data_IF_949744877508
#
_entry.id   IF_949744877508
#
_cell.length_a   1.000
_cell.length_b   1.000
_cell.length_c   1.000
_cell.angle_alpha   90.00
_cell.angle_beta   90.00
_cell.angle_gamma   90.00
#
_symmetry.space_group_name_H-M   'P 1'
#
loop_
_entity.id
_entity.type
_entity.pdbx_description
1 polymer ?
#
# COMPACT_ATOMS: atom_id res chain seq x y z
N UNK A 1 70.20 39.07 -0.28
CA UNK A 1 69.30 37.75 0.97
C UNK A 1 67.76 38.34 0.42
N UNK A 2 67.38 37.57 -0.53
CA UNK A 2 65.99 38.10 -1.23
C UNK A 2 65.20 37.38 -1.62
N UNK A 3 65.49 35.73 -1.16
CA UNK A 3 64.83 34.57 -1.70
C UNK A 3 64.07 33.88 -0.41
N UNK A 4 64.34 34.26 1.05
CA UNK A 4 63.65 33.51 2.03
C UNK A 4 62.14 34.20 2.15
N UNK A 5 61.82 35.35 2.28
CA UNK A 5 60.53 35.86 2.82
C UNK A 5 59.27 35.02 1.43
N UNK A 6 59.74 34.66 0.42
CA UNK A 6 58.63 34.17 -0.19
C UNK A 6 57.62 32.68 0.54
N UNK A 7 58.33 31.89 1.12
CA UNK A 7 57.91 30.73 1.27
C UNK A 7 56.57 30.78 2.76
N UNK A 8 56.95 32.41 3.66
CA UNK A 8 56.25 32.16 4.59
C UNK A 8 54.57 33.03 4.56
N UNK A 9 54.59 33.05 3.04
CA UNK A 9 53.28 33.92 2.92
C UNK A 9 52.52 32.78 2.57
N UNK A 10 52.73 31.87 1.68
CA UNK A 10 51.78 30.60 1.50
C UNK A 10 50.88 29.57 2.49
N UNK A 11 51.44 29.87 3.73
CA UNK A 11 50.81 29.19 4.73
C UNK A 11 49.84 29.92 5.23
N UNK A 12 50.01 31.74 5.59
CA UNK A 12 48.98 32.52 6.09
C UNK A 12 47.86 32.47 4.69
N UNK A 13 47.83 32.29 3.86
CA UNK A 13 46.34 32.90 2.94
C UNK A 13 45.44 31.19 3.40
N UNK A 14 46.38 30.18 3.33
CA UNK A 14 45.51 28.80 3.46
C UNK A 14 45.01 28.62 4.68
N UNK A 15 45.78 29.14 5.52
CA UNK A 15 45.17 29.49 7.45
C UNK A 15 43.72 30.16 7.02
N UNK A 16 43.92 30.99 6.99
CA UNK A 16 42.71 31.74 6.42
C UNK A 16 41.20 31.66 5.44
N UNK A 17 41.59 30.47 4.66
CA UNK A 17 40.83 29.68 3.96
C UNK A 17 40.02 28.61 4.95
N UNK A 18 41.17 28.43 5.01
CA UNK A 18 40.48 27.06 6.67
C UNK A 18 39.35 27.72 7.64
N UNK A 19 39.95 29.21 7.92
CA UNK A 19 39.14 30.09 9.18
C UNK A 19 37.90 30.18 8.55
N UNK A 20 37.67 30.83 7.46
CA UNK A 20 37.02 31.37 6.86
C UNK A 20 35.92 30.10 6.30
N UNK A 21 36.27 28.75 5.58
CA UNK A 21 35.00 27.77 5.96
C UNK A 21 35.02 26.90 7.50
N UNK A 22 35.94 26.94 8.35
CA UNK A 22 35.26 26.73 9.77
C UNK A 22 33.84 27.74 10.13
N UNK A 23 34.09 29.00 9.86
CA UNK A 23 33.14 30.00 10.00
C UNK A 23 31.94 29.81 9.28
N UNK A 24 31.91 29.52 8.00
CA UNK A 24 31.02 28.84 7.52
C UNK A 24 30.38 27.74 8.00
N UNK A 25 30.63 26.83 8.11
CA UNK A 25 30.10 25.58 8.81
C UNK A 25 29.36 26.39 10.37
N UNK A 26 30.38 26.77 10.91
CA UNK A 26 29.61 27.08 12.38
C UNK A 26 28.56 27.94 12.02
N UNK A 27 28.40 28.76 11.13
CA UNK A 27 27.01 29.40 10.75
C UNK A 27 26.11 28.78 10.16
N UNK A 28 26.34 27.93 9.37
CA UNK A 28 25.53 26.60 8.71
C UNK A 28 24.67 25.71 10.35
N UNK A 29 25.59 25.28 11.21
CA UNK A 29 25.12 24.57 12.17
C UNK A 29 24.49 25.44 12.88
N UNK A 30 24.66 26.22 13.59
CA UNK A 30 23.34 27.46 13.99
C UNK A 30 22.45 28.11 13.97
N UNK A 31 22.32 28.09 12.29
CA UNK A 31 21.46 28.00 11.33
C UNK A 31 20.28 26.32 11.41
N UNK A 32 20.96 25.50 11.00
CA UNK A 32 20.06 24.53 11.46
C UNK A 32 19.71 23.67 12.84
N UNK A 33 20.33 24.12 14.13
CA UNK A 33 19.92 24.09 15.56
C UNK A 33 18.86 25.08 15.49
N UNK A 34 18.79 26.18 15.25
CA UNK A 34 17.68 27.40 15.35
C UNK A 34 16.50 27.01 14.52
N UNK A 35 16.59 26.50 13.15
CA UNK A 35 15.44 25.71 12.23
C UNK A 35 15.51 24.62 13.09
N UNK A 36 15.52 23.88 13.56
CA UNK A 36 15.60 22.43 14.33
C UNK A 36 14.40 22.65 15.50
N UNK A 37 14.64 23.55 16.38
CA UNK A 37 14.38 24.14 17.51
C UNK A 37 12.52 24.62 17.05
N UNK A 38 12.65 25.61 16.28
CA UNK A 38 11.71 25.87 15.92
C UNK A 38 10.81 25.07 15.51
N UNK A 39 10.78 24.17 14.78
CA UNK A 39 9.85 23.08 13.88
C UNK A 39 9.48 22.42 14.84
N UNK A 40 10.35 22.34 15.83
CA UNK A 40 10.12 20.99 17.01
C UNK A 40 9.02 21.95 18.18
N UNK A 41 9.22 22.93 18.36
CA UNK A 41 8.13 23.99 18.76
C UNK A 41 6.80 23.28 18.30
N UNK A 42 6.97 23.76 16.74
CA UNK A 42 5.49 23.91 16.05
C UNK A 42 4.96 22.39 16.18
N UNK A 43 6.10 21.51 15.93
CA UNK A 43 5.43 19.87 16.09
C UNK A 43 4.54 19.67 17.52
N UNK A 44 5.10 19.87 18.22
CA UNK A 44 4.77 19.81 20.04
C UNK A 44 3.57 20.62 19.84
N UNK A 45 3.38 21.97 19.91
CA UNK A 45 2.29 22.44 19.90
C UNK A 45 0.98 21.71 19.15
N UNK A 46 1.55 21.23 18.10
CA UNK A 46 0.45 19.98 17.15
C UNK A 46 -0.56 19.36 17.55
N UNK A 47 0.85 18.22 17.91
CA UNK A 47 0.89 17.40 18.64
C UNK A 47 -0.02 17.22 20.32
N UNK A 48 0.18 18.62 21.26
CA UNK A 48 -0.57 18.83 22.49
C UNK A 48 -1.87 18.82 21.66
N UNK A 49 -2.22 19.75 21.20
CA UNK A 49 -3.36 20.45 20.55
C UNK A 49 -4.41 18.87 19.76
N UNK A 50 -3.84 17.71 19.27
CA UNK A 50 -4.20 16.38 18.46
C UNK A 50 -4.83 16.04 20.36
N UNK A 51 -3.96 15.30 21.10
CA UNK A 51 -4.24 15.02 22.49
C UNK A 51 -5.37 15.88 23.39
N UNK A 52 -5.35 16.88 23.25
CA UNK A 52 -6.75 18.05 23.79
C UNK A 52 -8.01 17.50 23.04
N UNK A 53 -7.44 17.82 21.81
CA UNK A 53 -9.02 17.34 20.80
C UNK A 53 -9.73 16.54 21.21
N UNK A 54 -8.78 15.15 21.26
CA UNK A 54 -9.29 13.93 21.55
C UNK A 54 -9.80 13.32 22.56
N UNK A 55 -9.43 14.51 23.80
CA UNK A 55 -9.90 14.68 25.41
C UNK A 55 -11.12 15.11 25.31
N UNK A 56 -11.02 16.14 24.25
CA UNK A 56 -12.91 16.81 24.12
C UNK A 56 -13.43 16.10 23.65
N UNK A 57 -13.24 15.41 22.49
CA UNK A 57 -14.07 15.11 21.93
C UNK A 57 -14.91 14.10 22.77
N UNK A 58 -14.05 12.93 23.63
CA UNK A 58 -14.65 12.25 24.35
C UNK A 58 -15.47 12.84 25.76
N UNK A 59 -15.15 13.57 25.43
CA UNK A 59 -16.36 14.55 26.79
C UNK A 59 -17.61 15.30 25.91
N UNK A 60 -17.27 15.25 24.73
CA UNK A 60 -18.32 15.64 23.92
C UNK A 60 -18.39 17.21 23.37
N UNK A 61 -17.30 17.85 24.14
CA UNK A 61 -16.86 19.22 23.85
C UNK A 61 -15.55 19.75 22.78
N UNK A 62 -15.65 20.89 22.20
CA UNK A 62 -14.16 20.96 21.48
C UNK A 62 -13.18 21.94 21.94
N UNK A 63 -12.12 21.37 21.92
CA UNK A 63 -10.96 21.75 22.24
C UNK A 63 -10.84 23.29 22.04
N UNK A 64 -10.38 24.06 23.11
CA UNK A 64 -10.36 26.28 22.72
C UNK A 64 -9.15 25.69 22.13
N UNK A 65 -9.10 27.30 21.30
CA UNK A 65 -8.16 27.80 20.52
C UNK A 65 -7.27 26.75 20.11
N UNK A 66 -7.31 26.80 18.89
CA UNK A 66 -6.49 25.80 17.29
C UNK A 66 -5.02 26.61 17.45
N UNK A 67 -4.31 26.11 17.84
CA UNK A 67 -2.69 26.47 17.19
C UNK A 67 -2.13 26.90 16.29
N UNK A 68 -2.64 26.46 15.16
CA UNK A 68 -2.77 26.20 13.75
C UNK A 68 -2.16 27.79 12.97
N UNK A 69 -2.93 29.14 13.77
CA UNK A 69 -2.40 30.17 13.46
C UNK A 69 -0.63 30.69 13.44
N UNK A 70 -0.20 30.10 15.03
CA UNK A 70 0.70 30.08 15.37
C UNK A 70 1.82 29.52 14.82
N UNK A 71 1.64 27.83 14.36
CA UNK A 71 2.06 27.22 13.72
C UNK A 71 2.31 27.88 12.39
N UNK A 72 1.91 27.88 11.45
CA UNK A 72 1.61 28.65 10.48
C UNK A 72 3.11 29.96 10.61
N UNK A 73 2.61 30.71 11.40
CA UNK A 73 3.81 31.79 11.83
C UNK A 73 5.10 31.44 12.08
N UNK A 74 5.40 30.03 12.79
CA UNK A 74 6.45 29.45 12.86
C UNK A 74 7.18 29.09 11.50
N UNK A 75 6.39 28.60 10.39
CA UNK A 75 6.86 27.71 9.32
C UNK A 75 7.09 29.17 8.55
N UNK A 76 6.65 29.94 8.68
CA UNK A 76 6.48 30.94 7.61
C UNK A 76 7.83 32.20 7.81
N UNK A 77 8.33 32.08 9.52
CA UNK A 77 9.87 32.77 9.79
C UNK A 77 10.92 31.57 9.53
N UNK A 78 10.77 30.33 9.59
CA UNK A 78 11.35 29.71 9.10
C UNK A 78 12.20 29.51 7.26
N UNK A 79 10.90 29.54 6.68
CA UNK A 79 10.84 29.90 5.31
C UNK A 79 11.64 31.24 4.48
N UNK A 80 11.16 31.97 5.10
CA UNK A 80 11.90 33.47 5.10
C UNK A 80 13.65 33.07 5.22
N UNK A 81 13.92 32.83 6.76
CA UNK A 81 15.25 31.94 6.95
C UNK A 81 15.84 31.36 6.24
N UNK A 82 15.31 30.02 5.27
CA UNK A 82 15.27 29.32 4.16
C UNK A 82 16.01 30.26 3.12
N UNK A 83 15.00 31.33 2.35
CA UNK A 83 15.86 31.31 1.23
C UNK A 83 16.91 33.12 1.44
N UNK A 84 16.42 33.11 2.71
CA UNK A 84 18.01 34.38 2.85
C UNK A 84 19.26 33.42 2.92
N UNK A 85 19.04 32.02 2.96
CA UNK A 85 20.34 31.27 2.70
C UNK A 85 20.34 30.94 1.72
N UNK A 86 19.44 31.00 0.83
CA UNK A 86 19.25 30.85 -0.44
C UNK A 86 19.17 29.06 -0.60
N UNK A 87 18.58 28.63 0.37
CA UNK A 87 18.36 27.35 0.43
C UNK A 87 16.67 26.67 0.13
N UNK A 88 16.47 26.65 -1.44
CA UNK A 88 15.00 26.94 -2.01
C UNK A 88 14.51 25.79 -1.92
N UNK A 89 14.87 24.41 -1.73
CA UNK A 89 14.66 23.48 -1.76
C UNK A 89 13.64 23.61 -0.23
N UNK A 90 14.38 23.72 1.20
CA UNK A 90 13.86 23.44 2.48
C UNK A 90 12.93 24.94 2.51
N UNK A 91 12.80 25.95 1.70
CA UNK A 91 11.80 26.37 1.38
C UNK A 91 10.42 26.44 0.82
N UNK A 92 10.78 25.40 0.18
CA UNK A 92 9.63 24.70 -0.26
C UNK A 92 9.21 23.45 0.26
N UNK A 93 9.56 22.69 0.80
CA UNK A 93 9.08 21.70 1.81
C UNK A 93 8.42 22.91 2.99
N UNK A 94 8.54 23.65 3.68
CA UNK A 94 8.24 24.68 4.64
C UNK A 94 6.91 25.51 4.23
N UNK A 95 7.28 25.62 3.10
CA UNK A 95 5.87 25.68 1.84
C UNK A 95 4.62 25.16 2.00
N UNK A 96 5.24 23.71 1.57
CA UNK A 96 4.41 23.06 1.98
C UNK A 96 3.64 22.47 3.31
N UNK A 97 4.02 22.83 4.44
CA UNK A 97 3.85 22.83 5.78
C UNK A 97 2.68 23.58 5.79
N UNK A 98 2.98 24.89 5.92
CA UNK A 98 2.29 26.13 5.61
C UNK A 98 0.66 25.83 4.66
N UNK A 99 0.66 25.03 3.74
CA UNK A 99 -0.41 25.37 2.87
C UNK A 99 -1.04 23.76 3.88
N UNK A 100 -0.30 23.31 4.22
CA UNK A 100 -1.05 22.00 5.02
C UNK A 100 -1.94 22.39 6.47
N UNK A 101 -1.29 23.54 7.50
CA UNK A 101 -1.63 24.03 8.52
C UNK A 101 -2.86 24.89 8.30
N UNK A 102 -2.65 25.74 6.73
CA UNK A 102 -3.95 26.49 6.34
C UNK A 102 -4.85 25.69 6.79
N UNK A 103 -4.81 24.59 5.58
CA UNK A 103 -6.44 23.74 5.50
C UNK A 103 -6.94 23.52 6.89
N UNK A 104 -5.70 23.14 7.51
CA UNK A 104 -6.13 22.42 9.27
C UNK A 104 -7.18 23.88 9.54
N UNK A 105 -6.11 24.61 9.39
CA UNK A 105 -7.19 26.01 10.43
C UNK A 105 -8.67 26.03 9.60
N UNK A 106 -8.64 26.04 8.16
CA UNK A 106 -10.10 26.10 7.52
C UNK A 106 -10.92 25.42 7.95
N UNK A 107 -10.24 24.34 8.12
CA UNK A 107 -11.26 23.14 9.11
C UNK A 107 -11.94 23.09 10.12
N UNK A 108 -11.18 23.40 11.14
CA UNK A 108 -11.50 24.13 12.79
C UNK A 108 -12.13 25.22 12.66
N UNK A 109 -12.38 26.09 11.67
CA UNK A 109 -13.56 27.63 11.58
C UNK A 109 -14.41 26.53 10.86
N UNK A 110 -14.58 26.11 9.94
CA UNK A 110 -15.81 25.27 9.72
C UNK A 110 -16.52 24.33 10.53
N UNK A 111 -15.76 23.68 10.93
CA UNK A 111 -16.35 22.74 12.44
C UNK A 111 -17.27 23.82 13.53
N UNK A 112 -16.08 25.16 14.10
CA UNK A 112 -16.23 25.63 15.02
C UNK A 112 -17.45 26.70 14.65
N UNK A 113 -18.19 26.99 13.38
CA UNK A 113 -19.52 27.54 13.05
C UNK A 113 -19.93 26.58 12.91
N UNK A 114 -20.38 25.34 12.16
CA UNK A 114 -21.06 24.26 13.04
C UNK A 114 -21.84 23.96 14.05
N UNK A 115 -21.00 24.01 15.37
CA UNK A 115 -21.64 23.82 16.61
C UNK A 115 -21.82 25.59 17.32
N UNK A 116 -21.15 26.68 16.32
CA UNK A 116 -22.70 27.85 17.72
C UNK A 116 -23.42 27.51 16.96
N UNK A 117 -23.76 26.97 15.28
CA UNK A 117 -24.97 27.07 14.46
C UNK A 117 -25.71 26.29 15.33
N UNK A 118 -25.33 24.77 16.00
CA UNK A 118 -25.97 24.01 16.59
C UNK A 118 -26.63 24.54 17.80
N UNK A 119 -25.71 24.88 18.69
CA UNK A 119 -26.28 25.84 20.02
C UNK A 119 -26.82 26.78 19.79
N UNK A 120 -27.14 28.00 18.85
CA UNK A 120 -28.22 28.43 18.73
C UNK A 120 -29.68 28.12 18.05
N UNK A 121 -29.68 26.81 17.30
CA UNK A 121 -30.49 25.82 16.98
C UNK A 121 -31.44 25.73 18.02
N UNK A 122 -30.52 24.91 19.02
CA UNK A 122 -30.89 24.60 20.45
C UNK A 122 -31.92 25.34 21.54
N UNK A 123 -31.19 26.50 21.25
CA UNK A 123 -31.47 27.34 22.00
C UNK A 123 -33.12 28.55 21.66
N UNK A 124 -32.96 28.08 20.11
CA UNK A 124 -34.07 28.25 19.44
C UNK A 124 -35.48 27.51 19.91
N UNK A 125 -34.96 26.08 19.58
CA UNK A 125 -36.33 25.50 20.19
C UNK A 125 -36.13 25.40 21.73
N UNK A 126 -35.07 25.74 22.54
CA UNK A 126 -36.20 25.11 24.05
C UNK A 126 -36.66 26.97 24.75
N UNK A 127 -36.34 27.81 23.53
CA UNK A 127 -37.51 28.96 23.57
C UNK A 127 -38.67 28.99 22.98
N UNK A 128 -38.87 28.03 21.56
CA UNK A 128 -39.92 27.72 21.09
C UNK A 128 -41.11 26.82 22.29
N UNK A 129 -40.07 26.03 23.15
CA UNK A 129 -40.98 24.90 24.80
C UNK A 129 -41.24 25.99 25.32
N UNK A 130 -40.61 27.02 25.58
CA UNK A 130 -40.85 27.98 26.53
C UNK A 130 -42.01 28.78 26.53
N UNK A 131 -42.59 29.17 25.24
CA UNK A 131 -43.58 30.00 24.57
C UNK A 131 -44.75 29.03 24.92
N UNK A 132 -45.43 28.80 26.35
CA UNK A 132 -46.13 27.44 26.27
C UNK A 132 -47.58 27.58 25.18
N UNK A 133 -47.93 26.44 25.19
CA UNK A 133 -49.17 25.63 24.73
C UNK A 133 -50.55 26.64 23.63
N UNK A 134 -50.24 25.25 22.11
CA UNK A 134 -51.33 25.46 21.64
C UNK A 134 -51.00 25.82 20.04
N UNK A 135 -51.04 24.43 19.21
CA UNK A 135 -51.84 24.75 18.03
C UNK A 135 -51.47 22.88 17.97
N UNK A 136 -52.17 21.93 17.11
CA UNK A 136 -52.17 20.80 16.69
C UNK A 136 -51.31 20.87 15.86
N UNK A 137 -50.13 21.34 15.51
CA UNK A 137 -49.44 21.76 14.50
C UNK A 137 -48.01 21.32 15.26
N UNK A 138 -47.89 21.26 16.51
CA UNK A 138 -46.90 20.62 17.13
C UNK A 138 -46.97 19.24 17.57
N UNK A 139 -47.86 18.84 17.48
CA UNK A 139 -48.16 16.95 17.89
C UNK A 139 -47.50 16.32 16.88
N UNK A 140 -47.61 17.01 15.54
CA UNK A 140 -47.11 16.83 13.61
C UNK A 140 -45.75 16.80 13.66
N UNK A 141 -45.11 18.29 14.28
CA UNK A 141 -43.92 18.32 14.76
C UNK A 141 -42.69 17.31 15.37
N UNK A 142 -43.79 17.13 16.43
CA UNK A 142 -42.83 16.16 17.34
C UNK A 142 -42.80 14.70 17.17
N UNK A 143 -43.72 14.63 16.41
CA UNK A 143 -43.75 13.07 15.31
C UNK A 143 -42.74 12.78 14.57
N UNK A 144 -42.75 13.98 13.68
CA UNK A 144 -41.76 14.17 12.75
C UNK A 144 -40.30 14.10 13.07
N UNK A 145 -40.05 14.80 14.24
CA UNK A 145 -38.53 14.69 15.15
C UNK A 145 -38.67 13.03 16.03
N UNK A 146 -39.46 12.79 16.43
CA UNK A 146 -39.41 11.25 16.65
C UNK A 146 -39.03 10.19 15.84
N UNK A 147 -39.78 10.25 14.80
CA UNK A 147 -39.68 9.20 13.19
C UNK A 147 -38.65 9.57 12.97
N UNK A 148 -37.59 10.68 13.11
CA UNK A 148 -36.22 11.00 12.80
C UNK A 148 -35.24 10.42 13.23
N UNK A 149 -35.34 10.59 14.60
CA UNK A 149 -35.13 9.98 16.00
C UNK A 149 -34.59 8.57 15.60
N UNK A 150 -35.99 7.62 15.36
CA UNK A 150 -36.25 5.99 15.14
C UNK A 150 -35.43 6.09 13.88
N UNK A 151 -35.76 6.77 12.97
CA UNK A 151 -34.40 6.06 11.28
C UNK A 151 -33.24 6.18 11.80
N UNK A 152 -32.58 7.38 12.55
CA UNK A 152 -30.93 7.32 12.30
C UNK A 152 -30.99 6.19 13.37
N UNK A 153 -31.64 6.02 14.86
CA UNK A 153 -31.14 4.46 15.84
C UNK A 153 -31.00 3.21 14.92
N UNK A 154 -32.47 3.48 13.70
CA UNK A 154 -32.09 1.95 12.81
C UNK A 154 -31.10 2.48 12.26
N UNK A 155 -31.15 3.20 11.32
CA UNK A 155 -29.42 3.51 10.67
C UNK A 155 -28.20 3.02 11.51
N UNK A 156 -28.14 3.50 12.41
CA UNK A 156 -27.01 3.02 13.37
C UNK A 156 -27.02 2.01 13.99
N UNK A 157 -27.92 1.27 13.84
CA UNK A 157 -28.39 -0.10 14.46
C UNK A 157 -27.59 -1.12 13.20
N UNK A 158 -28.19 -0.93 11.76
CA UNK A 158 -27.93 -1.42 11.12
C UNK A 158 -26.10 -1.23 9.80
N UNK A 159 -26.03 -0.13 10.28
CA UNK A 159 -24.26 0.10 10.38
C UNK A 159 -23.53 -1.01 11.20
N UNK A 160 -24.06 -0.77 12.75
CA UNK A 160 -23.17 -1.84 13.60
C UNK A 160 -23.28 -3.39 13.15
N UNK A 161 -24.48 -4.11 12.28
CA UNK A 161 -24.04 -5.54 12.14
C UNK A 161 -23.73 -5.23 10.52
N UNK A 162 -23.61 -4.69 9.86
CA UNK A 162 -22.92 -4.50 8.81
C UNK A 162 -21.16 -4.69 8.82
N UNK A 163 -20.84 -3.81 10.06
CA UNK A 163 -19.35 -3.56 10.61
C UNK A 163 -18.99 -4.96 11.30
N UNK A 164 -19.77 -5.67 11.67
CA UNK A 164 -19.77 -7.08 12.46
C UNK A 164 -19.36 -7.67 11.62
N UNK A 165 -20.51 -7.60 10.26
CA UNK A 165 -20.16 -8.83 9.40
C UNK A 165 -18.98 -9.01 8.50
N UNK A 166 -18.78 -7.62 8.29
CA UNK A 166 -17.51 -7.04 7.46
C UNK A 166 -15.92 -7.86 8.44
N UNK A 167 -16.20 -6.90 9.65
CA UNK A 167 -15.08 -7.78 10.86
C UNK A 167 -14.65 -9.34 10.46
N UNK A 168 -15.61 -9.92 10.67
CA UNK A 168 -15.62 -11.28 10.30
C UNK A 168 -14.58 -11.99 9.44
N UNK A 169 -15.13 -11.62 7.75
CA UNK A 169 -14.71 -11.61 6.99
C UNK A 169 -13.40 -11.18 7.16
N UNK A 170 -13.20 -10.13 7.12
CA UNK A 170 -12.05 -9.17 7.26
C UNK A 170 -10.89 -10.08 8.24
N UNK A 171 -11.12 -10.95 9.24
CA UNK A 171 -10.23 -11.77 10.33
C UNK A 171 -10.05 -12.72 9.51
N UNK A 172 -11.11 -13.79 9.02
CA UNK A 172 -10.78 -14.63 8.27
C UNK A 172 -9.68 -15.10 7.30
N UNK A 173 -10.34 -13.36 6.14
CA UNK A 173 -9.40 -13.38 5.14
C UNK A 173 -7.50 -12.99 4.94
N UNK A 174 -7.63 -13.01 6.70
CA UNK A 174 -6.08 -12.26 7.13
C UNK A 174 -5.76 -13.95 7.25
N UNK A 175 -6.56 -14.34 8.41
CA UNK A 175 -5.98 -15.71 8.93
C UNK A 175 -6.02 -17.13 7.60
N UNK A 176 -6.70 -17.06 6.61
CA UNK A 176 -6.53 -17.52 5.34
C UNK A 176 -5.41 -17.36 5.16
N UNK A 177 -4.81 -15.94 4.47
CA UNK A 177 -3.69 -15.97 3.79
C UNK A 177 -2.29 -16.37 4.91
N UNK A 178 -2.18 -16.64 6.08
CA UNK A 178 -1.46 -16.35 6.80
C UNK A 178 -1.63 -18.23 6.99
N UNK A 179 -2.13 -19.26 6.72
CA UNK A 179 -2.42 -20.74 6.96
C UNK A 179 -1.76 -20.78 5.21
N UNK A 180 -2.10 -20.18 4.05
CA UNK A 180 -1.82 -20.73 2.85
C UNK A 180 -0.19 -20.40 2.82
N UNK A 181 0.24 -19.27 3.63
CA UNK A 181 1.92 -19.17 3.68
C UNK A 181 2.18 -20.33 4.44
N UNK A 182 1.78 -20.97 5.17
CA UNK A 182 2.25 -22.21 6.05
C UNK A 182 1.69 -23.42 5.30
N UNK A 183 0.92 -23.43 3.87
CA UNK A 183 1.01 -24.92 3.20
C UNK A 183 -1.02 -25.47 4.23
N UNK A 184 -1.12 -24.86 5.23
CA UNK A 184 -2.26 -25.33 5.88
C UNK A 184 -3.84 -24.11 4.91
N UNK A 185 -4.49 -25.46 5.33
CA UNK A 185 -5.82 -24.99 4.38
C UNK A 185 -7.07 -24.37 5.97
N UNK A 186 -7.37 -23.46 5.64
CA UNK A 186 -8.87 -23.40 6.69
C UNK A 186 -9.99 -24.06 6.57
N UNK A 187 -10.35 -25.05 7.18
CA UNK A 187 -11.58 -25.90 6.66
C UNK A 187 -12.68 -24.99 6.83
N UNK A 188 -12.89 -24.33 8.13
CA UNK A 188 -14.55 -23.95 8.64
C UNK A 188 -14.00 -22.21 8.12
N UNK A 189 -15.30 -21.92 7.24
CA UNK A 189 -15.83 -20.51 6.37
C UNK A 189 -16.27 -20.25 7.48
N UNK A 190 -16.47 -18.75 7.66
CA UNK A 190 -17.59 -18.15 8.12
C UNK A 190 -18.84 -17.02 7.21
N UNK A 191 -18.01 -17.66 6.17
CA UNK A 191 -19.21 -17.01 5.04
C UNK A 191 -20.70 -17.31 5.04
N UNK A 192 -20.71 -18.57 5.80
CA UNK A 192 -22.31 -18.81 5.96
C UNK A 192 -22.95 -18.11 6.98
N UNK A 193 -22.05 -17.88 8.34
CA UNK A 193 -22.81 -16.44 9.48
C UNK A 193 -23.05 -15.94 8.93
N UNK A 194 -21.92 -14.70 7.92
CA UNK A 194 -21.53 -13.78 7.26
C UNK A 194 -23.40 -13.05 6.23
N UNK A 195 -23.55 -14.73 5.63
CA UNK A 195 -24.76 -14.55 5.08
C UNK A 195 -25.89 -14.38 5.61
N UNK A 196 -26.07 -15.41 6.62
CA UNK A 196 -26.97 -15.19 7.33
C UNK A 196 -27.73 -13.66 8.40
N UNK A 197 -26.40 -12.85 8.25
CA UNK A 197 -26.64 -11.26 9.00
C UNK A 197 -27.13 -10.58 8.13
N UNK A 198 -26.25 -10.73 6.96
CA UNK A 198 -26.88 -9.95 5.64
C UNK A 198 -28.38 -9.87 5.23
N UNK A 199 -28.72 -11.47 5.24
CA UNK A 199 -30.15 -11.69 5.42
C UNK A 199 -31.20 -11.06 6.29
N UNK A 200 -30.66 -10.95 7.46
CA UNK A 200 -31.15 -10.36 8.83
C UNK A 200 -31.40 -9.17 8.36
N UNK A 201 -30.14 -8.47 8.10
CA UNK A 201 -30.18 -6.94 7.80
C UNK A 201 -31.25 -6.51 6.47
N UNK A 202 -30.75 -7.32 5.71
CA UNK A 202 -31.81 -7.01 4.06
C UNK A 202 -33.60 -7.08 4.66
N UNK A 203 -33.64 -8.07 5.00
CA UNK A 203 -35.26 -8.42 5.61
C UNK A 203 -35.40 -7.16 6.61
N UNK A 204 -34.68 -6.61 7.67
CA UNK A 204 -34.99 -5.26 7.99
C UNK A 204 -35.39 -4.28 7.99
N UNK A 205 -34.35 -3.42 6.39
CA UNK A 205 -34.21 -2.84 5.82
C UNK A 205 -35.68 -2.72 4.66
N UNK A 206 -36.13 -4.19 4.18
CA UNK A 206 -36.88 -4.07 3.39
C UNK A 206 -38.62 -4.23 4.21
N UNK A 207 -38.17 -4.35 5.73
CA UNK A 207 -39.60 -4.02 6.18
C UNK A 207 -40.19 -2.44 6.57
N UNK A 208 -39.13 -1.82 6.64
CA UNK A 208 -38.90 0.28 6.71
C UNK A 208 -39.28 0.46 5.25
N UNK A 209 -39.37 -0.52 4.24
CA UNK A 209 -39.86 -0.02 3.00
C UNK A 209 -38.47 0.26 1.96
N UNK A 210 -36.78 0.21 2.52
CA UNK A 210 -35.77 0.86 2.23
C UNK A 210 -35.16 -0.26 0.80
N UNK A 211 -35.62 -0.20 -0.03
CA UNK A 211 -35.75 -0.82 -1.11
C UNK A 211 -34.17 -1.31 -2.21
N UNK A 212 -33.74 -0.12 -2.23
CA UNK A 212 -32.33 0.50 -2.91
C UNK A 212 -31.22 -0.61 -1.98
N UNK A 213 -31.45 -0.33 -0.59
CA UNK A 213 -30.81 -0.88 0.63
C UNK A 213 -30.80 -2.18 0.70
N UNK A 214 -32.11 -2.84 0.72
CA UNK A 214 -32.65 -4.25 0.56
C UNK A 214 -31.93 -4.84 -1.09
N UNK A 215 -31.86 -4.15 -1.75
CA UNK A 215 -30.95 -4.65 -2.91
C UNK A 215 -29.60 -4.70 -2.94
N UNK A 216 -28.65 -3.82 -2.39
CA UNK A 216 -27.33 -3.27 -1.99
C UNK A 216 -27.02 -4.98 -1.32
N UNK A 217 -27.55 -5.14 -0.10
CA UNK A 217 -27.46 -6.37 0.79
C UNK A 217 -27.57 -7.83 0.42
N UNK A 218 -28.85 -7.84 -0.91
CA UNK A 218 -28.69 -8.77 -1.67
C UNK A 218 -27.97 -9.12 -2.57
N UNK A 219 -27.16 -8.28 -3.29
CA UNK A 219 -25.99 -8.21 -3.78
C UNK A 219 -25.07 -8.73 -2.88
N UNK A 220 -24.71 -8.28 -1.97
CA UNK A 220 -23.53 -8.67 -1.02
C UNK A 220 -23.73 -10.42 -0.39
N UNK A 221 -24.94 -10.48 -0.44
CA UNK A 221 -25.47 -12.73 -0.30
C UNK A 221 -24.85 -12.66 -1.29
N UNK A 222 -25.54 -12.35 -2.53
CA UNK A 222 -24.39 -13.74 -3.58
C UNK A 222 -22.85 -13.70 -3.60
N UNK A 223 -22.42 -12.45 -3.55
CA UNK A 223 -20.83 -12.28 -3.27
C UNK A 223 -20.45 -13.55 -2.25
N UNK A 224 -21.08 -13.43 -1.01
CA UNK A 224 -20.56 -14.20 -0.72
C UNK A 224 -21.41 -15.77 -0.21
N UNK A 225 -21.64 -15.88 -0.89
CA UNK A 225 -22.52 -17.66 -1.51
C UNK A 225 -21.40 -17.83 -2.40
N UNK A 226 -20.97 -17.06 -3.87
CA UNK A 226 -19.92 -17.27 -4.53
C UNK A 226 -18.74 -17.52 -3.60
N UNK A 227 -17.86 -16.75 -2.63
CA UNK A 227 -16.95 -17.28 -1.89
C UNK A 227 -17.32 -18.22 -1.41
N UNK A 228 -18.16 -18.94 -0.45
CA UNK A 228 -18.41 -19.68 0.09
C UNK A 228 -18.03 -21.29 -0.78
N UNK A 229 -18.70 -20.93 -2.31
CA UNK A 229 -18.81 -22.06 -3.22
C UNK A 229 -17.68 -22.31 -3.56
N UNK A 230 -16.45 -21.11 -3.71
CA UNK A 230 -15.29 -21.39 -4.21
C UNK A 230 -14.35 -21.97 -3.15
N UNK A 231 -14.57 -22.12 -1.88
CA UNK A 231 -14.08 -22.24 -0.81
C UNK A 231 -14.80 -23.79 -0.61
N UNK A 232 -15.72 -24.13 -0.49
CA UNK A 232 -16.15 -25.58 -0.57
C UNK A 232 -15.40 -26.41 -1.77
N UNK A 233 -15.32 -26.08 -2.66
CA UNK A 233 -14.60 -26.58 -4.22
C UNK A 233 -13.03 -26.49 -3.68
N UNK A 234 -12.43 -25.93 -3.09
CA UNK A 234 -11.14 -26.08 -2.63
C UNK A 234 -10.59 -26.86 -1.75
N UNK A 235 -11.37 -27.03 -0.72
CA UNK A 235 -11.27 -28.14 0.65
C UNK A 235 -11.78 -29.73 -0.03
N UNK A 236 -12.52 -29.90 -1.27
CA UNK A 236 -13.12 -30.75 -2.10
C UNK A 236 -11.72 -31.41 -3.18
N UNK A 237 -11.20 -30.41 -3.24
CA UNK A 237 -9.65 -31.31 -4.29
C UNK A 237 -8.70 -31.04 -3.47
N UNK A 238 -8.44 -30.13 -2.41
CA UNK A 238 -7.42 -30.63 -1.20
C UNK A 238 -7.66 -32.24 -0.63
N UNK A 239 -9.31 -32.97 -0.48
CA UNK A 239 -9.22 -34.13 0.14
C UNK A 239 -8.91 -34.92 -1.06
N UNK A 240 -9.91 -34.55 -2.32
CA UNK A 240 -9.19 -35.89 -3.12
C UNK A 240 -8.05 -36.15 -3.69
N UNK A 241 -7.05 -34.87 -3.57
CA UNK A 241 -5.70 -34.76 -3.41
C UNK A 241 -4.45 -35.86 -2.17
N UNK A 242 -5.45 -35.68 -1.31
CA UNK A 242 -5.05 -36.11 0.05
C UNK A 242 -5.82 -37.99 -0.27
N UNK A 243 -6.60 -38.68 -0.78
CA UNK A 243 -7.07 -39.78 -1.36
C UNK A 243 -5.81 -40.38 -2.05
N UNK A 244 -5.75 -39.48 -3.27
CA UNK A 244 -5.10 -40.31 -3.94
C UNK A 244 -3.80 -40.26 -3.87
N UNK A 245 -2.72 -39.17 -2.45
CA UNK A 245 -2.05 -39.30 -1.77
C UNK A 245 -1.50 -40.95 -1.16
N UNK A 246 -2.71 -40.86 -0.23
CA UNK A 246 -2.66 -42.31 0.17
C UNK A 246 -2.84 -43.49 -0.55
N UNK A 247 -3.37 -43.43 -1.48
CA UNK A 247 -3.46 -44.30 -2.75
C UNK A 247 -1.95 -44.92 -3.15
N UNK A 248 -1.50 -43.98 -3.73
CA UNK A 248 0.25 -44.11 -3.95
C UNK A 248 0.66 -44.50 -2.76
N UNK A 249 0.57 -44.25 -1.42
CA UNK A 249 1.45 -44.55 -0.62
C UNK A 249 0.71 -46.31 -0.41
N UNK A 250 -0.12 -46.57 -0.62
CA UNK A 250 -0.65 -47.64 -0.43
C UNK A 250 -0.50 -48.64 -1.33
N UNK A 251 -0.26 -48.50 -2.57
CA UNK A 251 0.53 -48.54 -3.93
C UNK A 251 2.05 -49.07 -3.49
N UNK A 252 2.41 -48.29 -2.67
CA UNK A 252 4.06 -48.07 -2.70
C UNK A 252 4.06 -49.40 -1.31
N UNK A 253 3.68 -49.87 -1.05
CA UNK A 253 3.81 -50.30 0.62
C UNK A 253 3.34 -51.92 -0.17
N UNK A 254 2.44 -52.14 -0.66
CA UNK A 254 2.35 -53.42 -1.87
C UNK A 254 3.34 -53.80 -2.62
N UNK A 255 4.27 -52.80 -3.18
CA UNK A 255 5.29 -53.47 -3.62
C UNK A 255 6.98 -53.63 -2.76
N UNK A 256 6.52 -53.89 -1.87
CA UNK A 256 7.33 -53.84 -1.19
C UNK A 256 7.86 -55.38 -0.91
N UNK A 257 7.15 -56.36 -1.62
CA UNK A 257 7.11 -57.83 -1.64
C UNK A 257 7.33 -58.26 -3.30
N UNK A 258 7.29 -57.45 -4.03
CA UNK A 258 7.60 -57.53 -5.76
C UNK A 258 9.15 -57.09 -5.97
N UNK A 259 10.04 -57.91 -6.52
CA UNK A 259 10.69 -57.65 -7.24
C UNK A 259 10.77 -56.47 -8.27
N UNK A 260 11.92 -55.55 -8.25
CA UNK A 260 12.14 -54.42 -8.26
C UNK A 260 12.63 -54.56 -9.71
N UNK A 261 11.69 -53.88 -10.90
CA UNK A 261 11.33 -53.91 -12.45
C UNK A 261 12.03 -53.01 -12.98
N UNK A 262 13.38 -52.89 -13.51
CA UNK A 262 14.44 -52.57 -13.86
C UNK A 262 14.31 -51.44 -14.38
N UNK A 263 12.98 -51.66 -15.12
CA UNK A 263 12.26 -50.32 -16.31
C UNK A 263 11.66 -49.00 -15.51
N UNK A 264 11.07 -49.41 -14.23
CA UNK A 264 10.63 -48.27 -13.45
C UNK A 264 11.85 -47.11 -12.94
N UNK A 265 13.17 -47.86 -12.73
CA UNK A 265 14.21 -46.72 -12.14
C UNK A 265 14.37 -46.23 -13.06
N UNK A 266 14.77 -46.96 -14.65
CA UNK A 266 15.20 -46.15 -16.03
C UNK A 266 14.32 -44.41 -16.01
N UNK A 267 12.74 -44.66 -15.82
CA UNK A 267 12.08 -43.67 -16.29
C UNK A 267 12.01 -42.49 -15.21
N UNK A 268 12.13 -42.88 -14.49
CA UNK A 268 12.77 -41.83 -13.20
C UNK A 268 13.65 -40.88 -13.43
N UNK A 269 14.59 -41.33 -13.73
CA UNK A 269 16.16 -41.37 -13.74
C UNK A 269 16.32 -40.47 -14.86
N UNK A 270 15.19 -40.92 -16.53
CA UNK A 270 15.02 -39.74 -17.53
C UNK A 270 14.53 -38.34 -17.16
N UNK A 271 13.39 -38.67 -16.46
CA UNK A 271 12.53 -37.51 -15.76
C UNK A 271 13.48 -36.57 -15.27
N UNK A 272 14.44 -37.35 -14.13
CA UNK A 272 15.26 -36.13 -13.57
C UNK A 272 16.26 -35.72 -14.47
N UNK A 273 16.91 -36.10 -15.46
CA UNK A 273 17.53 -35.80 -16.71
C UNK A 273 17.24 -34.99 -17.42
N UNK A 274 15.87 -34.98 -17.77
CA UNK A 274 15.20 -34.03 -18.66
C UNK A 274 14.89 -32.65 -18.40
N UNK A 275 14.19 -32.78 -16.50
CA UNK A 275 14.15 -31.27 -15.95
C UNK A 275 15.28 -30.47 -15.55
N UNK A 276 16.20 -31.10 -15.63
CA UNK A 276 17.54 -31.00 -15.17
C UNK A 276 18.58 -30.13 -16.46
N UNK A 277 17.73 -31.02 -18.12
CA UNK A 277 18.22 -30.30 -19.03
C UNK A 277 17.18 -28.86 -19.50
N UNK A 278 15.93 -29.12 -18.96
CA UNK A 278 14.88 -27.92 -18.87
C UNK A 278 15.37 -26.47 -18.62
N UNK A 279 15.77 -26.59 -16.82
CA UNK A 279 17.23 -25.90 -16.33
C UNK A 279 17.92 -25.37 -16.93
N UNK A 280 18.98 -25.73 -16.97
CA UNK A 280 20.19 -25.21 -18.11
C UNK A 280 19.34 -24.63 -19.10
N UNK A 281 18.57 -24.89 -20.05
CA UNK A 281 18.18 -24.54 -21.17
C UNK A 281 17.74 -22.75 -21.06
N UNK A 282 16.39 -23.00 -19.38
CA UNK A 282 16.31 -21.87 -18.82
C UNK A 282 17.65 -20.71 -18.70
N UNK A 283 18.54 -21.28 -17.71
CA UNK A 283 19.57 -20.07 -17.32
C UNK A 283 20.17 -19.50 -18.35
N UNK A 284 20.06 -20.39 -19.57
CA UNK A 284 20.86 -19.34 -21.08
C UNK A 284 20.11 -18.54 -21.85
N UNK A 285 18.68 -18.49 -21.74
CA UNK A 285 17.74 -18.07 -22.52
C UNK A 285 17.89 -16.76 -21.41
N UNK A 286 18.03 -16.79 -20.10
CA UNK A 286 17.74 -15.52 -18.97
C UNK A 286 19.20 -15.07 -18.91
N UNK A 287 20.18 -15.10 -19.01
CA UNK A 287 21.43 -15.06 -19.38
C UNK A 287 20.98 -14.01 -20.67
N UNK A 288 20.80 -14.59 -21.64
CA UNK A 288 20.61 -13.71 -23.25
C UNK A 288 19.54 -12.47 -22.59
N UNK A 289 18.84 -12.64 -22.31
CA UNK A 289 17.88 -11.86 -21.76
C UNK A 289 18.45 -10.60 -21.28
N UNK A 290 19.25 -10.86 -20.09
CA UNK A 290 19.86 -10.34 -19.50
C UNK A 290 20.75 -9.08 -20.41
N UNK A 291 21.50 -9.94 -20.94
CA UNK A 291 22.74 -9.12 -21.80
C UNK A 291 22.31 -8.22 -22.44
N UNK A 292 20.81 -8.15 -23.20
CA UNK A 292 20.19 -7.59 -23.85
C UNK A 292 19.32 -6.13 -22.98
N UNK A 293 18.41 -6.86 -22.04
CA UNK A 293 18.30 -5.58 -21.17
C UNK A 293 19.16 -4.25 -20.78
N UNK A 294 20.23 -5.38 -20.31
CA UNK A 294 21.63 -4.46 -19.72
C UNK A 294 21.99 -3.15 -20.99
N UNK A 295 21.98 -3.48 -22.34
CA UNK A 295 22.43 -3.28 -23.10
C UNK A 295 21.45 -1.61 -23.78
N UNK A 296 20.65 -2.37 -23.73
CA UNK A 296 19.07 -1.31 -23.81
C UNK A 296 19.23 -0.10 -22.60
N UNK A 297 19.67 -0.68 -21.45
CA UNK A 297 19.51 0.72 -20.52
C UNK A 297 20.73 1.13 -20.28
N UNK A 298 21.84 0.69 -20.79
CA UNK A 298 23.00 1.90 -21.31
C UNK A 298 22.72 2.33 -22.43
N UNK A 299 22.06 2.09 -23.53
CA UNK A 299 22.08 2.34 -24.78
C UNK A 299 21.01 4.03 -24.48
N UNK A 300 19.79 3.65 -23.78
CA UNK A 300 19.06 4.94 -23.00
C UNK A 300 19.65 5.75 -22.63
N UNK A 301 20.45 5.09 -21.57
CA UNK A 301 21.17 6.26 -21.02
C UNK A 301 22.50 7.30 -21.48
N UNK A 302 23.02 6.52 -22.53
CA UNK A 302 24.48 6.78 -23.41
C UNK A 302 23.27 7.61 -24.63
N UNK A 303 22.47 7.82 -25.10
CA UNK A 303 21.11 8.49 -25.89
C UNK A 303 21.10 10.17 -25.11
N UNK A 304 20.49 9.46 -24.34
CA UNK A 304 20.30 10.52 -23.19
C UNK A 304 21.35 11.98 -22.60
N UNK A 305 22.81 11.27 -22.71
CA UNK A 305 24.08 12.39 -22.86
C UNK A 305 24.69 12.78 -23.88
N UNK A 306 24.24 12.32 -24.81
CA UNK A 306 24.75 12.35 -26.57
C UNK A 306 25.90 11.33 -26.30
N UNK A 307 25.88 10.58 -25.47
CA UNK A 307 27.78 9.49 -25.81
C UNK A 307 26.96 8.53 -26.91
N UNK A 308 27.97 8.01 -27.67
CA UNK A 308 27.79 6.81 -28.27
C UNK A 308 28.05 5.68 -27.85
N UNK A 309 27.54 4.36 -28.24
CA UNK A 309 28.19 2.93 -27.36
C UNK A 309 28.49 2.51 -28.57
N UNK A 310 30.07 1.79 -28.20
CA UNK A 310 30.49 1.53 -29.92
C UNK A 310 30.36 -0.27 -29.30
N UNK A 311 30.59 -0.87 -28.21
CA UNK A 311 30.15 -1.90 -28.17
C UNK A 311 28.75 -2.53 -28.15
N UNK A 312 28.32 -3.69 -29.16
CA UNK A 312 27.32 -4.19 -29.02
C UNK A 312 27.30 -5.79 -28.19
N UNK A 313 26.01 -6.35 -27.65
CA UNK A 313 26.02 -7.55 -26.73
C UNK A 313 25.89 -8.63 -27.94
N UNK A 314 24.99 -8.23 -28.75
CA UNK A 314 24.38 -9.02 -30.29
C UNK A 314 25.05 -10.51 -30.04
N UNK A 315 26.62 -9.92 -31.00
CA UNK A 315 27.22 -11.66 -31.15
C UNK A 315 27.51 -12.23 -30.09
N UNK A 316 27.32 -12.21 -28.37
CA UNK A 316 27.31 -13.00 -27.48
C UNK A 316 26.22 -13.37 -27.43
N UNK A 317 24.70 -12.82 -27.36
CA UNK A 317 23.73 -13.27 -27.61
C UNK A 317 23.22 -14.13 -28.67
N UNK A 318 23.82 -14.14 -29.46
CA UNK A 318 23.78 -14.98 -30.87
C UNK A 318 24.70 -16.18 -30.35
N UNK A 319 25.55 -16.41 -29.74
CA UNK A 319 26.49 -17.34 -29.66
C UNK A 319 25.89 -18.19 -28.54
N UNK A 320 25.04 -17.50 -27.24
CA UNK A 320 23.92 -18.61 -26.56
C UNK A 320 22.72 -19.07 -27.23
N UNK A 321 22.27 -18.39 -28.03
CA UNK A 321 21.04 -18.86 -28.95
C UNK A 321 21.28 -20.78 -30.05
N UNK A 322 22.68 -20.11 -30.52
CA UNK A 322 23.81 -21.35 -31.33
C UNK A 322 23.68 -22.41 -30.26
N UNK A 323 24.12 -21.98 -28.75
CA UNK A 323 24.25 -23.05 -27.81
C UNK A 323 23.27 -23.23 -27.42
N UNK A 324 22.10 -23.34 -27.24
CA UNK A 324 20.68 -23.78 -27.08
C UNK A 324 20.18 -24.35 -28.20
N UNK A 325 20.32 -24.13 -29.48
CA UNK A 325 20.02 -24.37 -30.95
C UNK A 325 20.52 -25.97 -30.61
N UNK A 326 21.98 -26.08 -30.58
CA UNK A 326 22.75 -27.34 -31.06
C UNK A 326 22.23 -28.48 -29.83
N UNK A 327 22.09 -28.12 -28.38
CA UNK A 327 22.15 -29.08 -27.19
C UNK A 327 20.04 -29.29 -27.49
N UNK A 328 19.39 -28.85 -27.83
CA UNK A 328 18.42 -28.76 -28.09
C UNK A 328 18.02 -30.17 -29.63
N UNK A 329 18.53 -29.78 -30.29
CA UNK A 329 19.18 -30.78 -31.63
C UNK A 329 19.47 -32.05 -31.59
N UNK A 330 20.46 -32.25 -30.30
CA UNK A 330 20.59 -33.11 -29.81
C UNK A 330 20.08 -34.28 -29.51
N UNK A 331 18.64 -33.33 -28.64
CA UNK A 331 17.75 -34.01 -27.70
C UNK A 331 16.74 -34.32 -28.60
N UNK A 332 16.52 -33.87 -29.84
CA UNK A 332 15.46 -34.18 -30.91
C UNK A 332 14.19 -33.32 -30.78
N UNK A 333 14.96 -31.96 -29.87
CA UNK A 333 13.58 -30.37 -29.35
C UNK A 333 13.40 -30.26 -30.86
N UNK A 334 12.60 -30.67 -31.85
CA UNK A 334 12.52 -29.57 -33.50
C UNK A 334 11.99 -28.65 -33.15
N UNK A 335 10.88 -28.32 -32.67
CA UNK A 335 10.14 -27.63 -32.30
C UNK A 335 10.29 -26.20 -31.84
N UNK A 336 11.28 -26.69 -30.49
CA UNK A 336 12.22 -25.78 -29.66
C UNK A 336 13.17 -25.12 -30.70
N UNK A 337 14.40 -26.13 -31.53
CA UNK A 337 15.56 -25.63 -32.26
C UNK A 337 14.69 -24.55 -33.09
N UNK A 338 13.34 -24.77 -33.70
CA UNK A 338 12.66 -23.72 -34.79
C UNK A 338 12.65 -22.18 -34.34
N UNK A 339 12.25 -22.31 -32.71
CA UNK A 339 11.75 -21.16 -31.96
C UNK A 339 13.51 -20.58 -32.15
N UNK A 340 14.07 -20.73 -31.79
CA UNK A 340 15.40 -20.15 -31.11
C UNK A 340 16.53 -20.13 -32.79
N UNK A 341 16.09 -20.82 -33.45
CA UNK A 341 16.47 -19.90 -34.90
C UNK A 341 16.14 -19.03 -35.29
N UNK A 342 14.90 -18.78 -35.58
CA UNK A 342 14.07 -17.70 -35.48
C UNK A 342 14.91 -15.92 -34.67
N UNK A 343 15.05 -16.57 -33.18
CA UNK A 343 15.61 -15.92 -32.26
C UNK A 343 17.07 -15.40 -32.72
N UNK A 344 18.14 -16.24 -33.26
CA UNK A 344 19.05 -15.87 -34.01
C UNK A 344 19.46 -14.80 -34.69
N UNK A 345 18.12 -15.06 -36.28
CA UNK A 345 17.91 -14.29 -37.00
C UNK A 345 17.41 -13.19 -36.57
N UNK A 346 16.58 -13.01 -35.84
CA UNK A 346 16.10 -11.23 -35.18
C UNK A 346 17.09 -10.96 -34.44
N UNK A 347 18.76 -10.97 -33.80
CA UNK A 347 19.65 -11.01 -33.21
C UNK A 347 20.68 -10.08 -34.68
N UNK A 348 20.58 -11.52 -35.59
CA UNK A 348 21.28 -10.80 -36.64
C UNK A 348 20.66 -9.80 -37.65
N UNK A 349 19.63 -9.22 -37.45
CA UNK A 349 19.23 -8.11 -37.98
C UNK A 349 18.93 -6.31 -37.10
N UNK A 350 19.48 -6.78 -35.88
CA UNK A 350 19.43 -5.79 -35.32
C UNK A 350 21.45 -5.74 -35.26
#
# INVERSE_FOLDING_TARGET
>A
MKKVEKRVGLDVEKLREIEKQKEKEHDKEDFENLVDDVVKKAEYMAREYNIQMKKAIKKGTIAENPPFQEIIKIYESVRKMALLKNRKNDAAIYMTQIQAYSEKLAKDKKLRDVEVRKAQRQKEIEEMHKIGERTKTDKQRLRAVEAKKEEEEFSVKIGNLVDEAEKIVRDFELAKRKALRKGEIIVNSPYAEVIEKYKHIRDQVLERGWKDQANIYGNQIKIYQEKLEKQEKLIEIEAEKAEYQKDIEEMHKISKKVEVDKDRLKFVEKKREEEEFSKRISELVDKAEKLNHDYDLQRTKAIKKGELLEETPYPKIIKIYKEIKQKLSTRGWGDQVKIYSNQIKIYYEK
#
